data_IF_701805919345
#
_entry.id   IF_701805919345
#
_cell.length_a   1.000
_cell.length_b   1.000
_cell.length_c   1.000
_cell.angle_alpha   90.00
_cell.angle_beta   90.00
_cell.angle_gamma   90.00
#
_symmetry.space_group_name_H-M   'P 1'
#
loop_
_entity.id
_entity.type
_entity.pdbx_description
1 polymer ?
#
# COMPACT_ATOMS: atom_id res chain seq x y z
N UNK A 1 31.42 13.86 -8.26
CA UNK A 1 30.93 15.29 -7.20
C UNK A 1 30.29 15.06 -6.56
N UNK A 2 30.71 15.19 -4.72
CA UNK A 2 29.86 14.66 -3.56
C UNK A 2 28.67 14.56 -3.59
N UNK A 3 27.33 13.68 -3.40
CA UNK A 3 26.61 13.62 -2.63
C UNK A 3 26.51 13.83 -1.37
N UNK A 4 26.01 14.87 -0.67
CA UNK A 4 25.65 15.08 0.28
C UNK A 4 23.98 14.54 0.82
N UNK A 5 24.43 13.17 1.64
CA UNK A 5 22.92 13.23 2.15
C UNK A 5 22.39 13.76 3.34
N UNK A 6 21.19 14.31 3.46
CA UNK A 6 20.27 14.74 4.26
C UNK A 6 19.50 13.87 4.45
N UNK A 7 19.64 12.83 5.02
CA UNK A 7 19.16 11.61 5.51
C UNK A 7 19.14 11.71 7.11
N UNK A 8 19.42 12.44 7.50
CA UNK A 8 18.56 12.21 9.35
C UNK A 8 18.10 13.07 10.06
N UNK A 9 17.30 14.09 9.24
CA UNK A 9 16.17 15.12 10.06
C UNK A 9 14.84 14.37 9.61
N UNK A 10 14.41 13.39 8.72
CA UNK A 10 13.20 12.71 8.94
C UNK A 10 12.32 12.22 9.92
N UNK A 11 13.15 11.37 10.75
CA UNK A 11 12.67 10.28 11.38
C UNK A 11 12.38 10.81 12.89
N UNK A 12 12.37 12.39 12.94
CA UNK A 12 12.11 13.26 14.49
C UNK A 12 10.58 13.34 14.16
N UNK A 13 10.04 13.29 13.02
CA UNK A 13 8.36 14.25 13.11
C UNK A 13 7.45 13.17 13.87
N UNK A 14 7.51 11.83 13.62
CA UNK A 14 7.02 11.46 13.68
C UNK A 14 6.64 10.64 15.26
N UNK A 15 7.57 10.79 16.32
CA UNK A 15 7.96 10.49 17.45
C UNK A 15 7.24 12.06 18.24
N UNK A 16 6.54 12.57 18.05
CA UNK A 16 6.09 13.65 18.55
C UNK A 16 5.05 13.15 19.78
N UNK A 17 5.75 12.90 21.09
CA UNK A 17 5.15 12.32 22.54
C UNK A 17 3.73 13.49 22.82
N UNK A 18 2.64 12.72 22.84
CA UNK A 18 1.20 13.26 23.46
C UNK A 18 1.66 12.47 24.74
N UNK A 19 1.24 13.42 25.77
CA UNK A 19 1.12 12.71 27.55
C UNK A 19 0.06 11.52 27.32
N UNK A 20 0.45 10.98 27.62
CA UNK A 20 -0.27 9.09 28.62
C UNK A 20 -1.20 9.49 29.33
N UNK A 21 -2.12 9.21 28.65
CA UNK A 21 -3.51 9.08 29.59
C UNK A 21 -3.66 7.38 29.20
N UNK A 22 -3.58 6.53 30.39
CA UNK A 22 -3.70 5.15 30.53
C UNK A 22 -4.40 4.96 29.14
N UNK A 23 -3.59 4.33 28.11
CA UNK A 23 -4.22 3.78 27.00
C UNK A 23 -4.54 1.94 27.57
N UNK A 24 -6.48 2.05 27.50
CA UNK A 24 -6.45 0.64 27.40
C UNK A 24 -5.81 -0.30 26.38
N UNK A 25 -5.38 -1.50 26.71
CA UNK A 25 -4.68 -1.91 25.72
C UNK A 25 -5.31 -2.88 24.53
N UNK A 26 -5.13 -2.40 23.29
CA UNK A 26 -6.07 -3.19 22.44
C UNK A 26 -6.30 -4.69 22.75
N UNK A 27 -7.13 -5.16 21.69
CA UNK A 27 -7.35 -6.67 22.26
C UNK A 27 -6.54 -7.38 21.37
N UNK A 28 -6.49 -8.22 22.80
CA UNK A 28 -5.72 -9.53 21.80
C UNK A 28 -6.34 -10.33 20.78
N UNK A 29 -5.21 -10.86 19.42
CA UNK A 29 -6.29 -11.64 18.78
C UNK A 29 -5.08 -12.85 18.84
N UNK A 30 -5.44 -14.13 19.09
CA UNK A 30 -4.89 -14.87 18.98
C UNK A 30 -4.93 -15.66 17.49
N UNK A 31 -5.52 -15.00 16.31
CA UNK A 31 -5.51 -15.90 15.19
C UNK A 31 -4.33 -15.28 14.47
N UNK A 32 -4.20 -16.21 12.94
CA UNK A 32 -2.95 -16.14 11.97
C UNK A 32 -4.18 -15.48 11.54
N UNK A 33 -3.94 -14.59 10.50
CA UNK A 33 -4.55 -13.83 9.02
C UNK A 33 -3.67 -14.42 8.13
N UNK A 34 -4.48 -14.48 6.68
CA UNK A 34 -3.97 -14.69 5.57
C UNK A 34 -4.64 -13.65 4.21
N UNK A 35 -4.08 -12.82 4.06
CA UNK A 35 -4.70 -11.37 2.78
C UNK A 35 -4.78 -12.19 1.30
N UNK A 36 -5.01 -12.17 0.74
CA UNK A 36 -5.33 -12.12 -0.90
C UNK A 36 -5.78 -10.35 -1.16
N UNK A 37 -5.16 -10.27 -1.99
CA UNK A 37 -5.80 -8.96 -2.57
C UNK A 37 -4.94 -8.67 -3.68
N UNK A 38 -6.14 -7.81 -5.05
CA UNK A 38 -6.00 -7.56 -6.03
C UNK A 38 -6.75 -6.24 -6.46
N UNK A 39 -5.40 -5.28 -7.06
CA UNK A 39 -5.81 -4.05 -7.77
C UNK A 39 -5.96 -4.33 -9.03
N UNK A 40 -6.76 -3.36 -10.25
CA UNK A 40 -6.73 -3.74 -11.55
C UNK A 40 -7.16 -2.39 -11.91
N UNK A 41 -6.76 -1.59 -12.88
CA UNK A 41 -7.65 -0.63 -13.82
C UNK A 41 -8.90 -1.08 -14.53
N UNK A 42 -8.77 -2.13 -15.27
CA UNK A 42 -9.69 -2.91 -16.11
C UNK A 42 -11.38 -2.63 -15.61
N UNK A 43 -11.46 -2.32 -14.58
CA UNK A 43 -13.15 -1.76 -14.37
C UNK A 43 -13.77 -1.19 -15.17
N UNK A 44 -12.66 -0.37 -16.32
CA UNK A 44 -13.57 0.45 -17.76
C UNK A 44 -13.06 -0.31 -18.90
N UNK A 45 -14.18 -0.30 -19.69
CA UNK A 45 -13.20 -1.14 -20.97
C UNK A 45 -12.64 -0.27 -21.15
N UNK A 46 -11.39 -0.97 -21.97
CA UNK A 46 -10.08 -0.23 -22.45
C UNK A 46 -9.17 0.84 -21.79
N UNK A 47 -9.61 0.71 -20.21
CA UNK A 47 -8.64 1.45 -19.16
C UNK A 47 -7.39 0.48 -19.00
N UNK A 48 -6.50 -0.07 -19.83
CA UNK A 48 -5.42 -0.36 -19.42
C UNK A 48 -4.29 0.53 -19.31
N UNK A 49 -4.30 1.24 -18.33
CA UNK A 49 -3.54 3.05 -18.41
C UNK A 49 -2.60 2.80 -17.03
N UNK A 50 -1.41 2.47 -16.76
CA UNK A 50 -0.33 3.30 -16.25
C UNK A 50 -0.31 2.47 -14.73
N UNK A 51 -1.25 2.24 -14.46
CA UNK A 51 -1.09 1.53 -12.86
C UNK A 51 -2.19 -0.04 -13.21
N UNK A 52 -1.52 -1.16 -13.94
CA UNK A 52 -1.88 -2.26 -14.56
C UNK A 52 -2.75 -3.17 -13.51
N UNK A 53 -2.10 -3.50 -12.52
CA UNK A 53 -2.31 -4.63 -11.59
C UNK A 53 -1.56 -4.56 -10.89
N UNK A 54 -1.59 -4.90 -9.81
CA UNK A 54 -1.08 -5.57 -8.39
C UNK A 54 -1.98 -6.30 -7.76
N UNK A 55 -0.67 -7.66 -7.59
CA UNK A 55 -1.25 -8.90 -6.91
C UNK A 55 -0.63 -8.94 -5.39
N UNK A 56 -1.27 -9.23 -4.17
CA UNK A 56 -0.56 -9.30 -3.19
C UNK A 56 -1.13 -10.57 -2.36
N UNK A 57 -0.36 -11.16 -2.03
CA UNK A 57 -0.27 -12.30 -0.48
C UNK A 57 -0.39 -12.01 0.73
N UNK A 58 -0.55 -12.09 1.90
CA UNK A 58 -0.08 -11.36 2.97
C UNK A 58 -0.58 -12.33 4.73
N UNK A 59 0.22 -13.00 5.63
CA UNK A 59 0.60 -13.65 6.66
C UNK A 59 0.41 -12.43 7.71
N UNK A 60 -0.44 -12.37 8.37
CA UNK A 60 -0.45 -11.28 9.83
C UNK A 60 -0.33 -12.60 10.84
N UNK A 61 0.66 -12.16 12.01
CA UNK A 61 0.78 -13.39 13.44
C UNK A 61 -0.37 -12.70 14.20
N UNK A 62 -0.72 -13.97 15.24
CA UNK A 62 -1.27 -13.26 16.30
C UNK A 62 -0.69 -12.30 16.93
N UNK A 63 -1.38 -11.93 18.27
CA UNK A 63 -0.78 -10.70 18.86
C UNK A 63 0.56 -11.49 19.98
N UNK A 64 1.83 -10.73 19.83
CA UNK A 64 2.37 -11.79 21.37
C UNK A 64 3.60 -12.76 20.29
N UNK A 65 3.23 -12.81 18.80
CA UNK A 65 4.32 -13.71 18.18
C UNK A 65 5.15 -13.24 17.74
N UNK A 66 5.77 -11.70 18.11
CA UNK A 66 6.88 -11.69 17.85
C UNK A 66 8.01 -12.10 18.70
N UNK A 67 9.31 -11.86 18.09
CA UNK A 67 10.77 -12.30 18.76
C UNK A 67 11.29 -11.75 19.33
N UNK A 68 11.43 -12.12 20.64
CA UNK A 68 11.41 -11.01 22.06
C UNK A 68 12.21 -9.75 21.77
N UNK A 69 13.65 -10.11 21.11
CA UNK A 69 14.79 -8.83 20.82
C UNK A 69 13.67 -8.05 19.57
N UNK A 70 13.36 -8.58 18.65
CA UNK A 70 12.18 -7.35 17.84
C UNK A 70 11.16 -6.68 18.67
N UNK A 71 10.73 -7.78 19.66
CA UNK A 71 9.47 -6.65 20.51
C UNK A 71 9.88 -5.89 21.10
N UNK A 72 11.31 -6.59 21.85
CA UNK A 72 11.81 -5.31 22.95
C UNK A 72 11.98 -3.98 21.73
N UNK A 73 12.45 -3.88 20.44
CA UNK A 73 13.10 -2.93 19.82
C UNK A 73 11.81 -2.05 19.46
N UNK A 74 11.22 -3.21 19.22
CA UNK A 74 9.74 -2.50 18.49
C UNK A 74 8.87 -1.41 20.15
N UNK A 75 8.67 -1.95 21.08
CA UNK A 75 8.29 -1.25 22.23
C UNK A 75 9.39 -0.04 23.03
N UNK A 76 10.70 -0.17 22.62
CA UNK A 76 12.01 0.94 22.72
C UNK A 76 11.52 2.35 21.45
N UNK A 77 11.03 2.00 20.20
CA UNK A 77 11.02 2.92 19.40
C UNK A 77 9.35 3.45 19.35
N UNK A 78 8.47 2.54 19.96
CA UNK A 78 7.06 2.42 19.92
C UNK A 78 6.33 3.47 20.89
N UNK A 79 6.77 2.53 22.20
CA UNK A 79 6.10 2.61 22.94
C UNK A 79 5.23 1.19 23.54
N UNK A 80 4.47 1.28 24.29
CA UNK A 80 4.00 0.21 24.63
C UNK A 80 2.45 0.07 23.57
N UNK A 81 2.15 -1.54 23.66
CA UNK A 81 1.19 -2.00 22.33
C UNK A 81 0.66 -3.21 21.79
N UNK A 82 0.13 -3.66 21.67
CA UNK A 82 -0.15 -5.41 21.05
C UNK A 82 0.91 -5.06 19.44
N UNK A 83 1.82 -5.97 19.70
CA UNK A 83 2.64 -6.51 18.87
C UNK A 83 2.31 -7.52 17.68
N UNK A 84 2.78 -7.62 16.31
CA UNK A 84 2.34 -8.71 15.45
C UNK A 84 3.44 -8.17 14.39
N UNK A 85 3.42 -9.37 13.88
CA UNK A 85 4.62 -9.70 12.69
C UNK A 85 3.76 -9.54 11.49
N UNK A 86 4.00 -9.42 10.23
CA UNK A 86 3.46 -9.93 9.18
C UNK A 86 4.70 -10.44 7.72
N UNK A 87 4.40 -11.23 7.00
CA UNK A 87 5.26 -11.03 5.38
C UNK A 87 4.09 -10.93 4.92
N UNK A 88 4.53 -10.59 3.47
CA UNK A 88 3.80 -10.19 2.55
C UNK A 88 4.71 -10.24 1.15
N UNK A 89 4.64 -10.45 0.16
CA UNK A 89 4.62 -10.66 -1.22
C UNK A 89 3.88 -10.03 -2.10
N UNK A 90 3.96 -8.91 -3.00
CA UNK A 90 3.72 -8.22 -3.79
C UNK A 90 3.84 -7.85 -4.74
N UNK A 91 3.11 -8.07 -5.89
CA UNK A 91 3.62 -7.77 -7.54
C UNK A 91 2.67 -6.32 -8.31
N UNK A 92 3.50 -5.35 -8.62
CA UNK A 92 3.25 -4.00 -9.34
C UNK A 92 3.61 -4.40 -10.95
N UNK A 93 2.41 -4.18 -11.71
CA UNK A 93 2.59 -4.23 -12.65
C UNK A 93 2.25 -2.55 -13.43
N UNK A 94 3.01 -1.80 -14.18
CA UNK A 94 3.05 -0.56 -14.78
C UNK A 94 3.35 -0.69 -16.22
N UNK A 95 1.89 -0.01 -17.26
CA UNK A 95 2.38 0.09 -18.53
C UNK A 95 2.12 1.36 -18.99
N UNK A 96 2.38 1.74 -20.18
CA UNK A 96 2.21 2.88 -20.72
C UNK A 96 0.82 2.97 -20.99
N UNK A 97 0.48 4.24 -21.62
CA UNK A 97 -1.22 3.88 -21.88
C UNK A 97 -1.25 3.28 -23.34
N UNK A 98 -0.54 3.96 -24.48
CA UNK A 98 -0.17 2.91 -25.41
C UNK A 98 0.42 1.32 -25.59
N UNK A 99 -0.14 0.55 -24.79
CA UNK A 99 0.29 -1.00 -24.91
C UNK A 99 0.58 -1.99 -25.93
N UNK A 100 -0.08 -1.22 -27.25
CA UNK A 100 0.02 -1.86 -28.38
C UNK A 100 1.15 -1.53 -29.18
N UNK A 101 2.08 -0.65 -28.92
CA UNK A 101 3.00 -0.09 -29.54
C UNK A 101 4.26 -1.13 -29.05
N UNK A 102 4.97 -1.97 -29.75
CA UNK A 102 5.89 -2.34 -29.35
C UNK A 102 7.46 -2.00 -28.49
N UNK A 103 7.57 -0.29 -29.03
CA UNK A 103 8.48 0.57 -28.55
C UNK A 103 7.49 1.54 -28.07
N UNK A 104 7.33 1.69 -26.65
CA UNK A 104 6.48 3.05 -25.60
C UNK A 104 7.38 4.30 -26.59
N UNK A 105 6.15 5.03 -26.30
CA UNK A 105 6.56 6.75 -26.97
C UNK A 105 7.82 7.26 -25.61
N UNK A 106 8.45 7.96 -26.26
CA UNK A 106 9.37 9.20 -25.05
C UNK A 106 8.92 9.72 -24.61
N UNK A 107 7.55 9.89 -24.36
CA UNK A 107 6.94 10.83 -23.30
C UNK A 107 6.32 10.41 -22.52
N UNK A 108 5.78 8.78 -22.52
CA UNK A 108 5.11 7.57 -21.95
C UNK A 108 6.05 7.08 -20.67
N UNK A 109 4.84 6.75 -19.57
CA UNK A 109 6.30 5.89 -18.70
C UNK A 109 6.46 4.53 -19.32
N UNK A 110 7.72 4.15 -18.54
CA UNK A 110 8.12 2.68 -19.04
C UNK A 110 7.20 1.36 -18.43
N UNK A 111 7.54 -0.17 -19.28
CA UNK A 111 6.93 -1.08 -18.77
C UNK A 111 7.78 -1.12 -17.34
N UNK A 112 7.22 -1.07 -16.27
CA UNK A 112 7.86 -1.90 -15.52
C UNK A 112 7.37 -2.60 -14.07
N UNK A 113 7.53 -3.82 -13.82
CA UNK A 113 7.37 -4.67 -12.83
C UNK A 113 8.17 -4.92 -11.61
N UNK A 114 7.78 -4.56 -10.56
CA UNK A 114 8.48 -4.70 -9.19
C UNK A 114 7.32 -6.39 -8.50
N UNK A 115 8.61 -7.17 -8.04
CA UNK A 115 8.16 -7.80 -7.10
C UNK A 115 8.90 -7.92 -5.96
N UNK A 116 8.23 -7.61 -4.41
CA UNK A 116 8.71 -7.57 -3.19
C UNK A 116 8.31 -8.74 -2.32
N UNK A 117 9.07 -8.60 -1.61
CA UNK A 117 9.06 -9.70 -0.07
C UNK A 117 9.04 -8.49 0.61
N UNK A 118 8.39 -8.34 1.79
CA UNK A 118 8.03 -7.29 2.97
C UNK A 118 7.85 -8.12 4.34
N UNK A 119 8.39 -7.60 4.66
CA UNK A 119 8.63 -7.99 6.94
C UNK A 119 8.10 -6.82 7.01
N UNK A 120 6.93 -6.76 8.28
CA UNK A 120 6.48 -5.86 8.80
C UNK A 120 6.32 -6.12 10.31
N UNK A 121 6.73 -4.72 11.40
CA UNK A 121 6.46 -5.03 12.80
C UNK A 121 5.25 -4.15 12.55
N UNK A 122 4.08 -4.56 13.46
CA UNK A 122 2.78 -3.49 13.20
C UNK A 122 2.87 -3.57 15.11
N UNK A 123 2.48 -2.28 15.53
CA UNK A 123 1.88 -2.26 16.85
C UNK A 123 0.73 -1.55 16.68
N UNK A 124 -0.15 -2.18 17.34
CA UNK A 124 -1.33 -1.36 18.07
C UNK A 124 -1.67 -1.22 18.91
N UNK A 125 -2.24 -0.03 19.42
CA UNK A 125 -2.86 0.55 20.53
C UNK A 125 -4.46 0.75 20.33
N UNK A 126 -5.22 1.55 21.14
CA UNK A 126 -6.89 1.74 21.37
C UNK A 126 -6.92 2.24 19.87
N UNK A 127 -6.24 3.61 19.82
CA UNK A 127 -6.22 4.88 18.79
C UNK A 127 -4.90 4.68 17.81
N UNK A 128 -4.26 3.67 17.89
CA UNK A 128 -3.18 4.08 16.55
C UNK A 128 -3.06 2.45 15.99
N UNK A 129 -2.24 2.61 15.18
CA UNK A 129 -1.68 1.65 14.25
C UNK A 129 -0.28 2.69 13.96
N UNK A 130 0.49 1.53 14.13
CA UNK A 130 1.80 1.70 13.43
C UNK A 130 2.44 0.74 12.75
N UNK A 131 3.03 0.78 11.89
CA UNK A 131 3.94 -0.34 10.81
C UNK A 131 5.12 0.25 10.24
N UNK A 132 6.23 -0.87 11.00
CA UNK A 132 7.54 -0.71 10.27
C UNK A 132 7.63 -1.70 9.15
N UNK A 133 8.26 -1.64 8.28
CA UNK A 133 8.50 -2.14 6.94
C UNK A 133 9.80 -2.55 6.09
N UNK A 134 10.36 -3.32 5.89
CA UNK A 134 11.40 -3.85 4.96
C UNK A 134 11.16 -4.69 4.07
N UNK A 135 10.84 -4.08 2.86
CA UNK A 135 10.81 -4.68 1.66
C UNK A 135 12.21 -4.94 0.98
N UNK A 136 12.22 -5.96 0.30
CA UNK A 136 13.55 -6.41 -0.52
C UNK A 136 12.71 -7.42 -1.71
N UNK A 137 13.67 -6.92 -2.71
CA UNK A 137 12.73 -7.74 -4.41
C UNK A 137 13.61 -7.23 -5.49
N UNK A 138 13.27 -7.45 -6.44
CA UNK A 138 13.56 -6.80 -8.18
C UNK A 138 13.06 -6.06 -8.61
N UNK A 139 13.35 -4.88 -9.53
CA UNK A 139 12.09 -4.07 -11.15
C UNK A 139 13.04 -5.13 -11.79
N UNK A 140 11.58 -5.10 -13.16
CA UNK A 140 12.38 -5.76 -14.07
C UNK A 140 11.62 -6.79 -14.62
N UNK A 141 12.10 -7.37 -15.76
CA UNK A 141 11.62 -8.92 -16.23
C UNK A 141 11.76 -10.14 -15.36
N UNK A 142 12.93 -9.87 -14.08
CA UNK A 142 13.20 -11.25 -12.99
C UNK A 142 11.69 -10.90 -11.99
N UNK A 143 10.96 -9.58 -12.39
CA UNK A 143 9.21 -9.73 -11.16
C UNK A 143 8.35 -10.36 -12.01
N UNK A 144 8.31 -10.89 -12.95
CA UNK A 144 7.89 -11.85 -14.44
C UNK A 144 6.14 -10.80 -14.49
N UNK A 145 6.57 -9.52 -14.62
CA UNK A 145 5.47 -8.66 -15.18
C UNK A 145 4.38 -9.25 -16.76
N UNK A 146 5.33 -9.22 -17.68
CA UNK A 146 4.89 -9.61 -18.88
C UNK A 146 4.21 -11.44 -18.76
N UNK A 147 4.89 -12.09 -18.40
CA UNK A 147 3.97 -13.36 -17.57
C UNK A 147 2.32 -13.32 -17.46
N UNK A 148 2.77 -12.70 -16.01
CA UNK A 148 1.59 -12.24 -15.32
C UNK A 148 0.22 -12.01 -16.24
N UNK A 149 0.84 -10.92 -17.27
CA UNK A 149 -0.03 -9.67 -17.92
C UNK A 149 -0.57 -10.96 -19.01
N UNK A 150 0.34 -10.94 -19.85
CA UNK A 150 -0.12 -12.07 -20.80
C UNK A 150 -0.56 -13.04 -20.98
N UNK A 151 -0.09 -14.03 -19.52
CA UNK A 151 -1.34 -15.16 -19.55
C UNK A 151 -2.43 -14.92 -18.71
N UNK A 152 -2.46 -13.33 -17.87
CA UNK A 152 -3.88 -13.32 -17.83
C UNK A 152 -4.95 -12.88 -18.90
N UNK A 153 -4.73 -12.03 -20.19
CA UNK A 153 -4.96 -11.97 -21.33
C UNK A 153 -4.82 -12.83 -22.40
N UNK A 154 -4.61 -13.76 -22.15
CA UNK A 154 -4.55 -15.69 -22.49
C UNK A 154 -6.06 -15.64 -21.95
N UNK A 155 -5.88 -16.01 -20.70
CA UNK A 155 -7.03 -16.56 -20.14
C UNK A 155 -8.69 -16.02 -20.35
N UNK A 156 -8.45 -14.83 -20.54
CA UNK A 156 -9.88 -14.30 -20.65
C UNK A 156 -9.98 -13.41 -22.66
N UNK A 157 -8.91 -14.31 -23.40
CA UNK A 157 -9.16 -14.35 -24.53
C UNK A 157 -8.51 -12.47 -25.41
N UNK A 158 -8.11 -12.23 -24.42
CA UNK A 158 -7.58 -10.49 -25.08
C UNK A 158 -5.88 -10.91 -25.35
N UNK A 159 -5.54 -9.88 -26.43
CA UNK A 159 -4.58 -9.86 -27.41
C UNK A 159 -3.27 -9.37 -26.20
N UNK A 160 -2.40 -10.19 -26.29
CA UNK A 160 -1.07 -9.99 -25.87
C UNK A 160 -0.75 -8.73 -25.74
N UNK A 161 0.48 -8.28 -25.04
CA UNK A 161 1.10 -6.89 -24.80
C UNK A 161 2.17 -6.94 -25.55
N UNK A 162 2.54 -6.07 -26.59
CA UNK A 162 3.91 -6.18 -27.68
C UNK A 162 5.34 -5.78 -26.92
N UNK A 163 5.21 -4.44 -25.74
CA UNK A 163 6.09 -3.62 -25.55
C UNK A 163 6.89 -3.81 -24.58
N UNK A 164 6.64 -5.55 -23.85
CA UNK A 164 7.19 -5.58 -22.80
C UNK A 164 8.86 -5.51 -22.87
N UNK A 165 9.38 -6.14 -24.17
CA UNK A 165 11.10 -6.10 -24.71
C UNK A 165 11.58 -4.38 -24.44
N UNK A 166 11.14 -3.90 -24.20
CA UNK A 166 11.38 -2.46 -23.33
C UNK A 166 11.06 -2.09 -21.98
N UNK A 167 10.83 -3.04 -21.63
CA UNK A 167 11.06 -2.98 -20.03
C UNK A 167 12.13 -2.24 -19.61
N UNK A 168 12.13 -2.03 -17.75
CA UNK A 168 12.81 -1.35 -17.18
C UNK A 168 13.72 -2.66 -16.93
N UNK A 169 15.36 -2.20 -16.65
CA UNK A 169 15.74 -3.37 -17.18
C UNK A 169 16.07 -4.39 -14.86
N UNK A 170 16.92 -5.13 -15.25
CA UNK A 170 16.68 -6.11 -13.55
C UNK A 170 17.54 -5.09 -13.06
N UNK A 171 16.85 -4.81 -11.51
CA UNK A 171 18.28 -3.98 -10.44
C UNK A 171 17.04 -4.85 -9.11
N UNK A 172 17.93 -4.83 -8.03
CA UNK A 172 17.58 -5.06 -6.53
C UNK A 172 17.08 -3.97 -6.20
N UNK A 173 15.68 -4.40 -5.78
CA UNK A 173 14.96 -3.29 -4.67
C UNK A 173 14.88 -3.44 -3.27
N UNK A 174 15.61 -2.03 -2.54
CA UNK A 174 14.93 -2.41 -0.98
C UNK A 174 14.67 -0.97 -0.75
N UNK A 175 13.71 -1.34 0.19
CA UNK A 175 12.47 0.03 0.63
C UNK A 175 12.27 -0.44 2.05
N UNK A 176 12.94 0.69 2.82
CA UNK A 176 12.00 0.55 4.49
C UNK A 176 10.85 1.93 4.20
N UNK A 177 9.43 1.69 5.10
CA UNK A 177 8.41 2.41 5.65
C UNK A 177 8.28 2.26 6.96
N UNK A 178 7.78 3.80 7.28
CA UNK A 178 7.19 3.66 8.26
C UNK A 178 5.93 4.58 7.82
N UNK A 179 4.67 3.91 8.82
CA UNK A 179 3.14 4.17 8.61
C UNK A 179 2.99 4.03 9.31
N UNK A 180 1.88 5.47 10.04
CA UNK A 180 1.28 5.63 11.51
C UNK A 180 -0.46 6.01 11.08
N UNK A 181 -1.35 5.63 11.38
CA UNK A 181 -2.71 5.48 11.65
C UNK A 181 -3.19 6.36 12.61
N UNK A 182 -3.56 6.97 12.96
CA UNK A 182 -4.89 7.69 13.78
C UNK A 182 -6.25 7.26 14.12
N UNK A 183 -7.15 6.68 14.98
CA UNK A 183 -8.79 6.45 14.78
C UNK A 183 -8.89 7.85 16.10
N UNK A 184 -9.71 8.97 15.45
CA UNK A 184 -10.17 9.66 16.49
C UNK A 184 -12.06 9.34 16.03
N UNK A 185 -12.69 8.90 17.05
CA UNK A 185 -14.07 8.75 16.98
C UNK A 185 -14.55 9.93 16.67
N UNK A 186 -15.96 9.62 15.96
CA UNK A 186 -16.49 11.29 15.45
C UNK A 186 -17.78 10.91 16.07
N UNK A 187 -18.40 9.92 16.69
CA UNK A 187 -19.49 10.25 17.69
C UNK A 187 -20.37 8.49 16.90
N UNK A 188 -21.73 8.78 17.01
CA UNK A 188 -22.94 7.84 16.39
C UNK A 188 -23.91 8.68 15.69
N UNK A 189 -24.47 8.47 14.78
CA UNK A 189 -25.76 8.69 13.75
C UNK A 189 -26.79 6.91 14.07
N UNK A 190 -27.56 7.87 15.22
CA UNK A 190 -28.20 6.55 15.38
C UNK A 190 -27.78 5.61 15.81
N UNK A 191 -27.87 4.16 15.29
CA UNK A 191 -27.15 2.69 15.64
C UNK A 191 -25.62 2.87 14.82
N UNK A 192 -25.26 3.81 14.40
CA UNK A 192 -23.89 3.86 13.40
C UNK A 192 -22.91 4.94 13.90
N UNK A 193 -21.70 4.04 13.99
CA UNK A 193 -21.01 4.56 14.71
C UNK A 193 -19.63 5.18 13.52
N UNK A 194 -19.24 6.40 13.51
CA UNK A 194 -18.32 7.53 12.82
C UNK A 194 -17.20 7.20 13.63
N UNK A 195 -15.77 7.54 12.37
CA UNK A 195 -14.66 7.84 12.86
C UNK A 195 -13.67 8.35 12.03
N UNK A 196 -13.12 8.86 11.73
CA UNK A 196 -11.59 9.24 10.92
C UNK A 196 -10.55 8.55 11.10
N UNK A 197 -9.94 8.74 10.40
CA UNK A 197 -8.46 7.38 10.10
C UNK A 197 -7.43 8.35 9.28
N UNK A 198 -6.75 9.68 9.79
CA UNK A 198 -5.80 10.51 9.89
C UNK A 198 -4.13 9.47 9.58
N UNK A 199 -3.88 9.21 8.36
CA UNK A 199 -2.47 8.51 8.25
C UNK A 199 -1.07 9.45 7.82
N UNK A 200 0.06 9.24 8.07
CA UNK A 200 1.06 9.67 7.35
C UNK A 200 2.18 8.41 6.88
N UNK A 201 2.31 8.87 6.23
CA UNK A 201 3.51 7.39 5.89
C UNK A 201 4.77 8.02 4.88
N UNK A 202 5.88 7.37 5.31
CA UNK A 202 7.47 8.13 4.86
C UNK A 202 7.95 6.69 4.65
N UNK A 203 8.36 6.67 3.27
CA UNK A 203 9.24 4.99 2.08
C UNK A 203 10.30 6.18 1.84
N UNK A 204 11.45 5.42 1.87
CA UNK A 204 12.78 5.43 1.51
C UNK A 204 13.39 3.80 1.06
N UNK A 205 14.24 4.42 0.15
CA UNK A 205 14.59 3.36 -0.92
C UNK A 205 15.01 3.38 -2.38
N UNK A 206 15.83 2.28 -2.90
CA UNK A 206 15.70 2.26 -4.10
C UNK A 206 14.50 2.50 -5.03
N UNK A 207 13.47 1.79 -4.40
CA UNK A 207 12.33 1.95 -5.70
C UNK A 207 11.82 3.47 -5.48
N UNK A 208 11.58 3.65 -4.12
CA UNK A 208 10.23 5.17 -3.71
C UNK A 208 11.05 5.50 -3.08
N UNK A 209 10.74 7.20 -2.95
CA UNK A 209 11.68 7.57 -1.92
C UNK A 209 10.56 8.78 -2.03
N UNK A 210 9.52 8.63 -0.80
CA UNK A 210 8.47 9.95 -0.83
C UNK A 210 7.83 10.13 0.47
N UNK A 211 6.70 11.23 1.17
CA UNK A 211 5.94 11.14 1.94
C UNK A 211 4.60 11.21 1.87
N UNK A 212 3.75 10.82 2.66
CA UNK A 212 2.44 10.93 2.11
C UNK A 212 1.44 11.06 3.37
N UNK A 213 0.72 11.64 3.85
CA UNK A 213 -0.09 12.54 4.60
C UNK A 213 -1.80 12.16 4.24
N UNK A 214 -2.81 12.14 4.66
CA UNK A 214 -4.22 11.71 4.54
C UNK A 214 -4.84 11.62 5.59
N UNK A 215 -6.25 10.67 5.15
CA UNK A 215 -7.52 10.36 5.90
C UNK A 215 -8.38 9.48 5.21
N UNK A 216 -9.22 8.78 6.08
CA UNK A 216 -10.45 8.08 5.74
C UNK A 216 -11.27 8.57 6.85
N UNK A 217 -12.46 8.86 6.09
CA UNK A 217 -14.08 8.88 7.04
C UNK A 217 -14.76 7.20 7.06
N UNK A 218 -15.25 7.29 8.25
CA UNK A 218 -16.01 5.62 7.90
C UNK A 218 -17.35 6.02 8.62
N UNK A 219 -18.29 5.08 8.17
CA UNK A 219 -19.52 5.16 8.66
C UNK A 219 -19.94 3.90 8.82
N UNK A 220 -20.50 3.13 9.79
CA UNK A 220 -21.09 1.82 10.49
C UNK A 220 -21.51 1.29 11.29
N UNK A 221 -20.94 -0.12 11.62
CA UNK A 221 -20.85 -0.57 12.73
C UNK A 221 -19.71 -1.92 12.99
N UNK A 222 -19.12 -1.91 14.57
CA UNK A 222 -17.83 -2.97 15.05
C UNK A 222 -16.82 -1.57 14.54
N UNK A 223 -16.24 -0.47 13.71
CA UNK A 223 -15.60 0.03 13.96
C UNK A 223 -14.06 0.21 13.98
N UNK A 224 -14.37 -0.17 15.60
CA UNK A 224 -13.36 -0.89 15.92
C UNK A 224 -12.33 -1.66 15.60
N UNK A 225 -12.68 -2.87 15.19
CA UNK A 225 -12.45 -4.06 14.29
C UNK A 225 -11.15 -4.19 13.63
N UNK A 226 -10.67 -2.92 13.05
CA UNK A 226 -9.38 -2.93 12.60
C UNK A 226 -9.16 -0.93 12.04
N UNK A 227 -8.36 -0.60 11.54
CA UNK A 227 -7.70 0.46 11.20
C UNK A 227 -7.77 1.34 9.53
N UNK A 228 -8.61 0.50 8.66
CA UNK A 228 -9.15 0.53 6.98
C UNK A 228 -8.55 -0.63 6.90
N UNK A 229 -9.09 0.20 5.39
CA UNK A 229 -8.10 -1.03 4.41
C UNK A 229 -7.47 -0.85 3.51
N UNK A 230 -6.59 -2.00 3.29
CA UNK A 230 -5.33 -2.08 2.76
C UNK A 230 -5.10 -1.50 1.25
N UNK A 231 -4.01 -1.24 0.75
CA UNK A 231 -3.46 -1.03 -0.20
C UNK A 231 -2.59 -1.79 -0.86
N UNK A 232 -2.69 -2.01 -1.87
CA UNK A 232 -0.95 -2.65 -2.65
C UNK A 232 -0.37 -1.10 -2.79
N UNK A 233 1.11 -0.92 -2.23
CA UNK A 233 1.77 0.00 -2.37
C UNK A 233 2.65 0.09 -1.65
N UNK A 234 3.98 0.24 -2.09
CA UNK A 234 5.26 0.44 -0.91
C UNK A 234 4.90 1.72 -0.43
N UNK A 235 4.68 0.86 1.23
CA UNK A 235 4.31 1.98 2.09
C UNK A 235 2.87 1.82 3.01
N UNK A 236 2.08 1.09 2.45
CA UNK A 236 0.73 0.89 2.99
C UNK A 236 0.53 -0.64 3.20
N UNK A 237 1.91 -0.63 4.09
CA UNK A 237 1.86 -2.58 5.14
C UNK A 237 1.17 -2.38 6.10
N UNK A 238 0.57 -3.57 6.41
CA UNK A 238 0.12 -3.80 8.05
C UNK A 238 -1.40 -3.33 8.61
N UNK A 239 -2.01 -3.13 7.02
CA UNK A 239 -3.25 -2.74 7.63
C UNK A 239 -4.39 -4.11 7.30
N UNK A 240 -3.97 -5.45 7.59
CA UNK A 240 -4.49 -6.11 6.77
C UNK A 240 -4.82 -7.08 8.84
N UNK A 241 -4.03 -6.49 9.57
CA UNK A 241 -4.53 -7.28 11.19
C UNK A 241 -6.08 -6.55 11.45
N UNK A 242 -6.59 -7.34 11.82
CA UNK A 242 -8.52 -6.84 12.22
C UNK A 242 -8.49 -8.32 13.08
N UNK A 243 -9.53 -7.24 14.59
CA UNK A 243 -10.24 -7.90 15.54
C UNK A 243 -11.57 -7.75 15.48
N UNK A 244 -12.50 -8.93 14.75
CA UNK A 244 -13.71 -8.85 15.02
C UNK A 244 -14.05 -8.34 16.01
N UNK A 245 -15.19 -7.31 16.64
CA UNK A 245 -15.70 -7.21 17.68
C UNK A 245 -17.01 -7.46 17.89
N UNK A 246 -17.73 -7.62 16.56
CA UNK A 246 -19.09 -8.15 16.92
C UNK A 246 -19.26 -9.24 15.68
N UNK A 247 -20.67 -9.92 15.51
CA UNK A 247 -20.55 -11.10 14.69
C UNK A 247 -20.59 -10.97 13.48
N UNK A 248 -20.80 -9.61 13.20
CA UNK A 248 -21.43 -8.87 11.96
C UNK A 248 -20.72 -7.45 12.02
N UNK A 249 -19.83 -7.42 11.56
CA UNK A 249 -19.14 -5.50 10.92
C UNK A 249 -18.89 -5.38 9.98
N UNK A 250 -19.47 -4.54 9.83
CA UNK A 250 -19.48 -3.37 8.38
C UNK A 250 -19.64 -2.02 8.13
N UNK A 251 -18.62 -1.16 7.44
CA UNK A 251 -19.19 0.24 7.28
C UNK A 251 -18.81 0.46 5.48
N UNK A 252 -18.95 1.58 5.40
CA UNK A 252 -19.03 2.17 4.13
C UNK A 252 -17.48 3.43 4.29
N UNK A 253 -16.71 3.56 3.83
CA UNK A 253 -15.19 4.95 3.46
C UNK A 253 -15.06 5.35 2.25
N UNK A 254 -14.64 7.10 2.70
CA UNK A 254 -13.99 7.52 1.94
C UNK A 254 -12.95 8.21 2.15
N UNK A 255 -11.51 8.93 1.59
CA UNK A 255 -10.86 8.82 1.81
C UNK A 255 -9.83 9.81 0.85
N UNK A 256 -8.97 10.63 1.10
CA UNK A 256 -8.09 11.29 0.38
C UNK A 256 -6.58 11.40 0.85
N UNK A 257 -5.66 11.17 -0.03
CA UNK A 257 -4.36 11.37 0.44
C UNK A 257 -3.88 12.30 -0.20
N UNK A 258 -2.28 12.73 -0.27
CA UNK A 258 -1.41 13.55 -1.20
C UNK A 258 -0.18 13.02 -0.84
N UNK A 259 0.53 13.07 -1.80
CA UNK A 259 2.13 12.00 -1.67
C UNK A 259 3.40 13.83 -2.49
N UNK A 260 4.01 13.26 -1.49
CA UNK A 260 5.19 14.25 -1.78
C UNK A 260 6.33 13.34 -2.37
N UNK A 261 6.50 13.02 -3.60
CA UNK A 261 7.72 12.11 -4.32
C UNK A 261 8.83 12.77 -4.90
N UNK A 262 9.56 12.28 -4.33
CA UNK A 262 11.14 12.66 -4.48
C UNK A 262 11.95 11.87 -5.48
N UNK A 263 11.81 10.20 -5.68
CA UNK A 263 12.19 9.04 -6.44
C UNK A 263 10.91 8.35 -6.47
N UNK A 264 10.72 7.95 -7.86
CA UNK A 264 10.22 6.66 -8.42
C UNK A 264 10.87 6.18 -9.41
N UNK A 265 11.48 4.87 -8.98
CA UNK A 265 12.15 3.84 -9.92
C UNK A 265 11.37 3.45 -11.10
N UNK A 266 9.93 3.43 -10.99
CA UNK A 266 9.13 3.26 -12.22
C UNK A 266 9.01 4.53 -13.45
N UNK A 267 9.22 5.30 -12.66
CA UNK A 267 9.18 7.03 -13.64
C UNK A 267 10.58 7.36 -13.68
N UNK A 268 11.41 7.76 -12.61
CA UNK A 268 12.84 8.15 -13.02
C UNK A 268 14.03 7.46 -13.68
N UNK A 269 13.59 6.04 -13.78
CA UNK A 269 14.38 4.98 -14.28
C UNK A 269 15.28 4.79 -13.11
N UNK A 270 16.30 3.39 -13.54
CA UNK A 270 16.69 2.91 -12.94
C UNK A 270 17.90 3.48 -12.14
N UNK A 271 18.20 3.07 -10.71
CA UNK A 271 19.12 4.30 -10.08
C UNK A 271 20.93 3.94 -10.49
N UNK A 272 20.77 2.33 -10.49
CA UNK A 272 22.38 1.74 -11.37
C UNK A 272 22.24 1.67 -12.59
N UNK A 273 21.63 1.75 -13.27
CA UNK A 273 21.49 1.75 -14.95
C UNK A 273 21.37 2.88 -15.33
N UNK A 274 21.71 3.02 -16.77
CA UNK A 274 20.91 4.05 -17.74
C UNK A 274 19.37 3.49 -19.00
N UNK A 275 18.73 3.80 -18.70
CA UNK A 275 17.37 3.48 -19.04
C UNK A 275 16.19 4.33 -19.21
N UNK A 276 14.97 4.36 -19.89
CA UNK A 276 13.87 4.63 -20.03
C UNK A 276 13.10 5.56 -18.52
N UNK A 277 12.97 7.00 -18.96
CA UNK A 277 12.52 7.32 -17.75
C UNK A 277 11.66 9.02 -18.15
N UNK A 278 10.28 9.07 -18.00
CA UNK A 278 10.09 10.22 -17.98
C UNK A 278 9.73 11.66 -16.66
N UNK A 279 9.98 12.89 -16.99
CA UNK A 279 9.68 13.63 -15.82
C UNK A 279 8.29 13.46 -14.86
N UNK A 280 8.63 12.64 -13.61
CA UNK A 280 7.93 12.76 -12.32
C UNK A 280 7.04 14.07 -11.94
N UNK A 281 6.03 14.00 -11.73
CA UNK A 281 5.41 14.88 -10.75
C UNK A 281 5.60 15.12 -9.27
N UNK A 282 6.38 15.94 -9.03
CA UNK A 282 6.60 16.03 -7.20
C UNK A 282 5.20 15.70 -5.98
N UNK A 283 4.10 16.27 -6.87
CA UNK A 283 3.11 15.94 -6.02
C UNK A 283 1.86 15.28 -6.59
N UNK A 284 1.45 14.05 -5.88
CA UNK A 284 0.44 13.18 -6.35
C UNK A 284 -0.88 12.90 -5.06
N UNK A 285 -2.18 13.39 -5.86
CA UNK A 285 -2.99 13.14 -4.90
C UNK A 285 -4.09 12.20 -5.59
N UNK A 286 -4.59 11.49 -4.12
CA UNK A 286 -5.14 10.48 -4.56
C UNK A 286 -6.68 10.51 -3.83
N UNK A 287 -8.13 10.19 -4.61
CA UNK A 287 -9.23 9.48 -3.40
C UNK A 287 -9.71 8.23 -3.74
N UNK A 288 -10.34 7.45 -2.20
CA UNK A 288 -10.45 6.24 -2.54
C UNK A 288 -11.99 6.63 -1.87
N UNK A 289 -12.96 5.53 -2.28
CA UNK A 289 -14.10 5.23 -1.79
C UNK A 289 -14.49 3.76 -1.50
N UNK A 290 -15.30 3.20 -0.72
CA UNK A 290 -15.64 1.47 -0.43
C UNK A 290 -16.08 1.83 0.52
N UNK A 291 -15.78 -0.19 0.51
CA UNK A 291 -16.80 -0.57 1.59
C UNK A 291 -16.39 -1.87 2.63
N UNK A 292 -16.21 -2.23 3.33
CA UNK A 292 -15.93 -3.47 4.01
C UNK A 292 -16.96 -4.06 4.94
N UNK A 293 -16.62 -5.42 5.08
CA UNK A 293 -17.63 -5.96 5.63
C UNK A 293 -16.61 -7.56 6.52
N UNK A 294 -17.51 -7.75 7.88
CA UNK A 294 -16.26 -8.66 8.11
C UNK A 294 -17.57 -10.03 9.19
N UNK A 295 -17.45 -11.25 8.78
CA UNK A 295 -18.22 -12.01 9.29
C UNK A 295 -17.52 -13.43 9.36
N UNK A 296 -17.56 -14.31 10.50
CA UNK A 296 -17.31 -15.74 10.38
C UNK A 296 -15.70 -15.76 10.56
N UNK A 297 -14.81 -14.73 11.16
CA UNK A 297 -13.64 -13.89 10.45
C UNK A 297 -13.05 -14.15 9.44
N UNK A 298 -13.85 -13.68 8.58
CA UNK A 298 -13.52 -13.29 7.20
C UNK A 298 -13.54 -12.00 7.26
N UNK A 299 -12.56 -10.93 6.41
CA UNK A 299 -12.98 -9.62 6.02
C UNK A 299 -12.88 -9.55 4.53
N UNK A 300 -13.83 -9.38 3.87
CA UNK A 300 -13.91 -8.91 2.65
C UNK A 300 -13.86 -6.87 2.39
N UNK A 301 -13.25 -6.41 1.16
CA UNK A 301 -12.96 -5.05 1.15
C UNK A 301 -12.99 -5.27 -0.22
N UNK A 302 -14.08 -4.31 -0.81
CA UNK A 302 -13.55 -3.42 -1.99
C UNK A 302 -13.57 -2.15 -1.86
N UNK A 303 -13.07 -1.19 -3.07
CA UNK A 303 -12.44 0.28 -3.30
C UNK A 303 -12.45 0.63 -4.59
N UNK A 304 -12.53 1.60 -4.83
CA UNK A 304 -12.59 2.80 -5.92
C UNK A 304 -11.55 3.47 -5.86
N UNK A 305 -10.46 3.75 -6.53
CA UNK A 305 -9.57 4.78 -6.29
C UNK A 305 -9.34 5.13 -7.46
N UNK A 306 -9.17 7.13 -7.44
CA UNK A 306 -8.70 7.75 -7.70
C UNK A 306 -8.01 8.52 -7.93
N UNK A 307 -6.82 8.74 -8.98
CA UNK A 307 -5.34 9.27 -8.64
C UNK A 307 -5.24 9.84 -9.85
N UNK A 308 -4.55 11.41 -9.32
CA UNK A 308 -3.96 12.70 -10.10
C UNK A 308 -2.78 11.93 -11.27
N UNK A 309 -1.92 12.93 -12.25
CA UNK A 309 -1.23 12.14 -12.93
C UNK A 309 0.26 12.31 -11.83
N UNK A 310 0.94 11.27 -12.27
CA UNK A 310 2.37 11.31 -11.73
C UNK A 310 3.50 11.37 -12.63
N UNK A 311 3.31 12.09 -14.00
CA UNK A 311 4.40 12.59 -14.42
C UNK A 311 3.72 13.58 -15.67
N UNK A 312 4.89 14.22 -16.60
CA UNK A 312 4.15 15.32 -17.15
C UNK A 312 4.19 14.54 -18.41
N UNK A 313 3.07 14.93 -19.41
CA UNK A 313 2.76 14.32 -20.41
C UNK A 313 1.50 13.50 -20.18
N UNK A 314 1.40 12.78 -19.15
CA UNK A 314 0.30 11.74 -18.67
C UNK A 314 -0.88 12.39 -18.95
N UNK A 315 -1.89 11.15 -19.97
CA UNK A 315 -2.86 11.68 -20.68
C UNK A 315 -4.29 11.82 -19.37
N UNK A 316 -5.27 12.18 -19.77
CA UNK A 316 -6.63 11.92 -19.30
C UNK A 316 -6.54 12.60 -18.05
N UNK A 317 -5.84 13.59 -16.84
CA UNK A 317 -6.03 14.31 -16.28
C UNK A 317 -5.97 13.25 -14.70
N UNK A 318 -6.39 12.03 -15.08
CA UNK A 318 -6.84 11.33 -13.93
C UNK A 318 -6.65 9.90 -14.22
N UNK A 319 -6.22 8.94 -13.76
CA UNK A 319 -6.71 7.27 -13.86
C UNK A 319 -7.11 6.95 -12.34
N UNK A 320 -7.85 5.49 -12.57
CA UNK A 320 -8.45 4.77 -11.51
C UNK A 320 -8.32 3.30 -12.26
N UNK A 321 -8.36 2.68 -10.85
CA UNK A 321 -8.82 1.40 -10.57
C UNK A 321 -9.22 0.74 -9.14
N UNK A 322 -9.49 -0.27 -9.41
CA UNK A 322 -10.42 -1.25 -8.06
C UNK A 322 -9.41 -1.87 -7.26
N UNK A 323 -9.35 -1.81 -5.99
CA UNK A 323 -8.66 -3.20 -5.07
C UNK A 323 -9.80 -3.67 -4.45
N UNK A 324 -10.04 -4.94 -4.63
CA UNK A 324 -10.36 -5.87 -3.73
C UNK A 324 -9.86 -6.85 -3.03
N UNK A 325 -10.01 -7.04 -1.49
CA UNK A 325 -8.86 -8.22 -0.97
C UNK A 325 -10.41 -9.18 -0.13
N UNK A 326 -9.47 -10.07 -0.14
CA UNK A 326 -10.14 -11.11 1.47
C UNK A 326 -9.17 -11.50 2.30
N UNK A 327 -9.48 -11.59 3.54
CA UNK A 327 -8.55 -11.91 4.85
C UNK A 327 -8.96 -12.72 5.37
N UNK A 328 -8.53 -14.16 5.51
CA UNK A 328 -9.42 -15.30 6.49
C UNK A 328 -8.45 -15.18 7.94
N UNK A 329 -9.33 -15.29 9.17
CA UNK A 329 -8.41 -15.71 9.86
C UNK A 329 -8.75 -17.16 10.25
N UNK A 330 -7.63 -18.22 11.01
CA UNK A 330 -7.65 -19.32 11.86
C UNK A 330 -6.48 -19.69 11.95
#
# INVERSE_FOLDING_TARGET
>A
MLLRLPCLFLASLLLGGIATAAVAEPLEDPNHTITIQLENDSTRPGSDDYYTSGERVAYTSPTGWVPGPLAAMGHMLLGPGQQRIAFEMSQNIYTPLYDKLAVPLPTDRPYATILLGTVSLIQDTDTTRTALALGLGVIGPAALGRNVQNGFHDLIGQKEVVGWAAQLGNEPVIQLTADRTWRIPLGAIGPLETDALPSATVGAGTFRIYAQAGGTVRIGQGLQSDFGAARIRPGLTGTDAYVQTQPFVWYVFAGVNGQAVAWDETLDGLPFATSRHVSRLPFVGEFQAGFTIMAWGIRFTAMQVVQSNEFRGQQNGTFQFSSGSISVKF
#
